data_IF_644540941479
#
_entry.id   IF_644540941479
#
_cell.length_a   1.000
_cell.length_b   1.000
_cell.length_c   1.000
_cell.angle_alpha   90.00
_cell.angle_beta   90.00
_cell.angle_gamma   90.00
#
_symmetry.space_group_name_H-M   'P 1'
#
loop_
_entity.id
_entity.type
_entity.pdbx_description
1 polymer ?
#
# COMPACT_ATOMS: atom_id res chain seq x y z
N UNK A 1 -9.55 14.15 -4.79
CA UNK A 1 -10.18 14.60 -3.10
C UNK A 1 -11.09 14.37 -3.08
N UNK A 2 -12.14 13.78 -2.29
CA UNK A 2 -13.52 13.52 -1.47
C UNK A 2 -13.54 11.67 -1.94
N UNK A 3 -12.82 10.71 -2.53
CA UNK A 3 -12.44 9.67 -2.42
C UNK A 3 -13.35 8.82 -1.09
N UNK A 4 -12.45 9.14 -0.08
CA UNK A 4 -13.51 8.56 1.49
C UNK A 4 -14.42 9.47 1.85
N UNK A 5 -14.11 10.49 1.92
CA UNK A 5 -15.42 11.47 2.22
C UNK A 5 -16.77 12.01 1.73
N UNK A 6 -16.38 11.99 0.44
CA UNK A 6 -17.65 12.34 -0.65
C UNK A 6 -18.43 11.46 -1.11
N UNK A 7 -19.51 11.33 -0.51
CA UNK A 7 -20.82 10.18 -1.28
C UNK A 7 -21.01 10.35 -2.63
N UNK A 8 -21.05 11.43 -2.94
CA UNK A 8 -21.34 12.06 -4.31
C UNK A 8 -20.15 11.75 -5.44
N UNK A 9 -18.97 11.52 -4.94
CA UNK A 9 -18.29 10.93 -5.50
C UNK A 9 -18.09 9.87 -6.47
N UNK A 10 -18.46 9.83 -7.93
CA UNK A 10 -18.45 8.20 -8.48
C UNK A 10 -17.17 7.46 -8.41
N UNK A 11 -16.16 7.99 -7.40
CA UNK A 11 -14.90 6.93 -6.76
C UNK A 11 -15.23 7.14 -5.28
N UNK A 12 -16.26 6.95 -4.93
CA UNK A 12 -16.21 6.79 -3.26
C UNK A 12 -16.30 5.45 -2.74
N UNK A 13 -15.29 5.36 -2.00
CA UNK A 13 -15.51 3.88 -1.32
C UNK A 13 -14.92 4.32 0.33
N UNK A 14 -15.27 3.21 1.04
CA UNK A 14 -15.06 3.27 2.45
C UNK A 14 -14.17 2.03 2.67
N UNK A 15 -13.20 2.15 2.86
CA UNK A 15 -12.24 1.04 3.66
C UNK A 15 -12.12 0.77 4.62
N UNK A 16 -11.90 -0.33 5.14
CA UNK A 16 -11.89 -0.22 6.72
C UNK A 16 -10.03 -0.36 7.30
N UNK A 17 -9.56 0.06 6.29
CA UNK A 17 -7.74 0.02 6.46
C UNK A 17 -6.99 0.14 4.81
N UNK A 18 -6.15 1.41 5.26
CA UNK A 18 -6.01 1.90 4.00
C UNK A 18 -4.13 1.94 4.26
N UNK A 19 -3.61 1.16 2.91
CA UNK A 19 -2.35 0.88 2.74
C UNK A 19 -1.04 2.06 2.32
N UNK A 20 -0.78 2.98 2.51
CA UNK A 20 0.16 4.10 2.54
C UNK A 20 1.60 3.71 1.60
N UNK A 21 1.85 3.91 0.32
CA UNK A 21 3.37 3.87 0.25
C UNK A 21 4.41 4.88 0.69
N UNK A 22 4.06 5.95 0.10
CA UNK A 22 5.04 7.26 0.35
C UNK A 22 3.91 8.28 1.40
N UNK A 23 4.34 8.42 2.52
CA UNK A 23 3.58 9.23 3.13
C UNK A 23 3.72 11.03 3.05
N UNK A 24 4.31 10.83 2.22
CA UNK A 24 5.08 12.54 1.71
C UNK A 24 4.26 13.07 0.43
N UNK A 25 4.15 11.68 -0.39
CA UNK A 25 3.31 11.59 -2.05
C UNK A 25 1.75 11.60 -1.82
N UNK A 26 1.48 10.45 -0.84
CA UNK A 26 -0.02 10.10 -0.23
C UNK A 26 -0.97 10.85 0.54
N UNK A 27 -0.36 12.15 1.20
CA UNK A 27 -0.59 12.92 2.33
C UNK A 27 -2.40 13.38 2.09
N UNK A 28 -3.10 13.32 1.00
CA UNK A 28 -4.48 13.81 0.68
C UNK A 28 -4.65 12.25 1.24
N UNK A 29 -4.29 10.98 0.70
CA UNK A 29 -4.83 9.87 1.36
C UNK A 29 -4.79 9.72 3.17
N UNK A 30 -4.34 10.13 3.69
CA UNK A 30 -4.09 10.27 4.78
C UNK A 30 -4.58 10.63 5.38
N UNK A 31 -4.84 12.02 5.34
CA UNK A 31 -5.82 12.87 5.81
C UNK A 31 -7.52 12.65 5.16
N UNK A 32 -7.76 12.46 4.43
CA UNK A 32 -9.19 11.61 4.13
C UNK A 32 -9.50 10.43 4.98
N UNK A 33 -8.30 9.54 5.19
CA UNK A 33 -8.25 8.29 5.84
C UNK A 33 -8.30 8.83 7.31
N UNK A 34 -7.65 9.67 7.85
CA UNK A 34 -7.76 10.36 9.16
C UNK A 34 -9.14 10.77 9.84
N UNK A 35 -9.67 11.74 8.78
CA UNK A 35 -10.94 11.98 9.21
C UNK A 35 -12.26 11.47 8.90
N UNK A 36 -12.05 10.36 8.31
CA UNK A 36 -13.52 8.88 8.76
C UNK A 36 -12.41 7.87 9.47
N UNK A 37 -11.88 7.91 10.31
CA UNK A 37 -11.70 7.55 11.38
C UNK A 37 -11.04 5.89 11.20
N UNK A 38 -10.51 5.76 9.83
CA UNK A 38 -9.81 4.29 9.28
C UNK A 38 -7.93 4.14 9.55
N UNK A 39 -8.03 3.13 10.17
CA UNK A 39 -6.55 2.68 10.32
C UNK A 39 -5.35 2.91 9.08
N UNK A 40 -4.49 3.28 9.60
CA UNK A 40 -3.48 3.64 8.66
C UNK A 40 -1.95 2.84 8.52
N UNK A 41 -2.03 2.16 7.28
CA UNK A 41 -0.63 1.13 7.59
C UNK A 41 0.31 1.61 6.33
N UNK A 42 1.67 2.33 6.54
CA UNK A 42 1.88 2.59 5.65
C UNK A 42 4.03 2.36 5.50
N UNK A 43 4.24 2.31 4.57
CA UNK A 43 5.46 2.23 3.92
C UNK A 43 6.17 3.48 4.43
N UNK A 44 7.57 3.17 4.78
CA UNK A 44 7.80 4.36 5.36
C UNK A 44 9.98 4.68 4.97
N UNK A 45 10.63 4.85 4.86
CA UNK A 45 11.86 5.59 4.44
C UNK A 45 11.83 6.39 5.53
N UNK A 46 13.73 6.55 5.62
CA UNK A 46 14.00 7.01 7.39
C UNK A 46 13.89 8.84 6.32
N UNK A 47 13.16 9.54 5.41
CA UNK A 47 12.97 11.10 5.64
C UNK A 47 11.58 11.38 5.32
N UNK A 48 10.75 9.98 5.56
CA UNK A 48 9.50 10.02 5.82
C UNK A 48 8.85 10.80 7.11
N UNK A 49 7.79 11.55 7.45
CA UNK A 49 7.13 11.94 8.62
C UNK A 49 6.21 10.35 8.80
N UNK A 50 5.85 10.29 10.01
CA UNK A 50 5.66 9.64 10.97
C UNK A 50 3.78 10.26 11.17
N UNK A 51 3.17 10.94 10.82
CA UNK A 51 1.80 11.73 11.38
C UNK A 51 0.99 10.67 10.82
N UNK A 52 0.04 10.71 11.85
CA UNK A 52 -0.93 9.98 11.83
C UNK A 52 -1.25 8.50 11.17
N UNK A 53 -0.37 7.73 11.42
CA UNK A 53 -0.13 6.28 10.73
C UNK A 53 0.06 5.74 12.21
N UNK A 54 -1.22 4.40 11.76
CA UNK A 54 -1.05 3.06 13.27
C UNK A 54 -0.04 2.39 13.27
N UNK A 55 0.27 2.21 11.95
CA UNK A 55 1.31 1.04 11.20
C UNK A 55 2.48 1.29 10.86
N UNK A 56 3.83 1.32 10.77
CA UNK A 56 4.87 1.60 10.42
C UNK A 56 5.49 0.34 9.58
N UNK A 57 5.67 0.35 8.72
CA UNK A 57 6.47 -0.92 7.78
C UNK A 57 7.62 -0.31 6.93
N UNK A 58 8.91 -0.22 8.27
CA UNK A 58 10.29 0.15 7.39
C UNK A 58 10.98 -0.43 6.10
N UNK A 59 11.08 0.18 5.24
CA UNK A 59 10.93 -0.12 3.86
C UNK A 59 11.76 0.69 2.94
N UNK A 60 12.30 0.17 1.81
CA UNK A 60 12.88 1.65 0.76
C UNK A 60 11.66 2.38 -0.56
N UNK A 61 10.98 2.97 -0.09
CA UNK A 61 9.71 3.26 -0.95
C UNK A 61 10.05 3.83 -2.44
N UNK A 62 11.13 4.01 -2.48
CA UNK A 62 11.44 4.84 -3.80
C UNK A 62 12.33 3.76 -4.77
N UNK A 63 12.73 2.64 -4.54
CA UNK A 63 13.26 1.42 -4.90
C UNK A 63 12.47 1.13 -5.95
N UNK A 64 12.32 0.68 -6.97
CA UNK A 64 11.07 0.13 -7.93
C UNK A 64 10.92 -1.36 -7.48
N UNK A 65 12.37 -2.23 -7.62
CA UNK A 65 12.20 -3.94 -7.13
C UNK A 65 12.09 -3.77 -5.57
N UNK A 66 12.13 -2.81 -4.89
CA UNK A 66 12.18 -2.56 -3.37
C UNK A 66 10.28 -2.84 -3.31
N UNK A 67 9.73 -1.43 -3.63
CA UNK A 67 8.48 -2.07 -3.88
C UNK A 67 7.87 -3.22 -3.86
N UNK A 68 8.06 -3.39 -5.27
CA UNK A 68 7.76 -4.62 -5.73
C UNK A 68 7.50 -6.04 -5.02
N UNK A 69 8.79 -6.15 -4.23
CA UNK A 69 9.26 -7.16 -3.02
C UNK A 69 8.71 -6.90 -2.13
N UNK A 70 8.21 -6.04 -1.74
CA UNK A 70 7.25 -5.34 -0.17
C UNK A 70 5.97 -5.76 -0.68
N UNK A 71 5.28 -5.57 -1.64
CA UNK A 71 4.14 -5.76 -2.04
C UNK A 71 3.40 -7.18 -2.18
N UNK A 72 4.59 -7.86 -3.14
CA UNK A 72 4.45 -9.23 -3.63
C UNK A 72 4.92 -9.89 -1.97
N UNK A 73 5.57 -9.82 -1.37
CA UNK A 73 5.90 -10.41 0.46
C UNK A 73 4.43 -10.30 1.22
N UNK A 74 3.93 -8.86 1.14
CA UNK A 74 2.61 -8.54 1.77
C UNK A 74 1.36 -9.32 0.90
N UNK A 75 1.02 -9.34 0.03
CA UNK A 75 -0.19 -10.47 -0.55
C UNK A 75 0.25 -11.81 -0.17
N UNK A 76 1.51 -12.46 -0.31
CA UNK A 76 2.29 -13.33 -0.07
C UNK A 76 1.67 -13.76 1.05
N UNK A 77 1.72 -13.13 2.26
CA UNK A 77 0.94 -13.24 3.77
C UNK A 77 -0.11 -13.16 4.17
N UNK A 78 -0.56 -12.40 3.68
CA UNK A 78 -2.28 -12.12 3.09
C UNK A 78 -2.80 -13.35 3.04
N UNK A 79 -2.56 -13.90 1.77
CA UNK A 79 -3.14 -15.37 1.25
C UNK A 79 -2.87 -16.40 2.17
N UNK A 80 -1.48 -16.62 3.00
CA UNK A 80 -1.16 -17.36 3.54
C UNK A 80 -2.29 -17.27 5.05
N UNK A 81 -2.64 -16.26 5.51
CA UNK A 81 -3.42 -15.67 7.02
C UNK A 81 -4.94 -15.92 6.10
N UNK A 82 -5.55 -16.19 4.78
CA UNK A 82 -6.52 -16.26 4.37
C UNK A 82 -6.58 -17.92 4.27
N UNK A 83 -5.57 -18.63 4.16
CA UNK A 83 -5.78 -20.09 4.13
C UNK A 83 -5.96 -20.36 2.65
N UNK A 84 -5.36 -19.89 1.58
CA UNK A 84 -5.39 -19.50 0.16
C UNK A 84 -4.35 -20.77 -0.29
N UNK A 85 -3.00 -20.45 0.53
CA UNK A 85 -1.80 -20.64 0.35
C UNK A 85 -1.14 -21.29 1.86
N UNK A 86 -0.29 -22.38 1.41
CA UNK A 86 0.43 -23.25 2.60
C UNK A 86 1.07 -22.18 3.42
N UNK A 87 1.04 -22.66 4.76
CA UNK A 87 2.01 -21.63 5.79
C UNK A 87 3.47 -21.54 4.52
N UNK A 88 4.03 -22.23 4.31
CA UNK A 88 5.07 -22.62 3.07
C UNK A 88 5.54 -22.45 2.29
N UNK A 89 3.73 -22.43 1.33
CA UNK A 89 3.69 -22.18 0.15
C UNK A 89 3.87 -20.51 -0.71
N UNK A 90 4.42 -19.98 -1.95
CA UNK A 90 4.58 -19.02 -2.19
C UNK A 90 3.76 -18.82 -3.07
N UNK A 91 3.28 -17.44 -3.90
CA UNK A 91 2.65 -16.82 -5.03
C UNK A 91 3.29 -17.56 -6.10
N UNK A 92 1.99 -18.25 -7.20
CA UNK A 92 2.36 -18.32 -8.11
C UNK A 92 2.99 -17.43 -9.29
N UNK A 93 2.52 -16.05 -9.01
CA UNK A 93 2.76 -14.86 -9.70
C UNK A 93 4.53 -14.76 -9.54
N UNK A 94 4.97 -15.04 -10.17
CA UNK A 94 6.73 -13.82 -9.59
C UNK A 94 7.06 -12.44 -9.23
N UNK A 95 7.98 -12.08 -8.63
CA UNK A 95 8.24 -10.65 -8.33
C UNK A 95 8.36 -9.91 -9.62
N UNK A 96 8.42 -10.26 -10.38
CA UNK A 96 8.74 -9.47 -11.80
C UNK A 96 7.27 -8.77 -12.16
N UNK A 97 6.54 -9.51 -12.08
CA UNK A 97 5.47 -9.14 -12.14
C UNK A 97 4.74 -7.56 -11.55
N UNK A 98 5.45 -7.46 -10.62
CA UNK A 98 5.13 -6.38 -9.66
C UNK A 98 6.00 -5.22 -10.05
N UNK A 99 7.08 -5.70 -10.60
CA UNK A 99 8.30 -4.61 -11.02
C UNK A 99 7.41 -3.77 -11.88
N UNK A 100 7.81 -2.20 -12.18
CA UNK A 100 7.19 -1.15 -12.93
C UNK A 100 7.90 -1.37 -14.28
N UNK A 101 7.45 -1.61 -15.80
CA UNK A 101 7.73 -2.39 -16.74
C UNK A 101 8.14 -0.79 -17.20
N UNK A 102 9.60 -1.01 -17.88
CA UNK A 102 10.02 0.45 -18.25
C UNK A 102 9.57 0.02 -19.51
N UNK A 103 7.89 1.01 -20.02
CA UNK A 103 7.88 0.85 -21.61
C UNK A 103 8.95 2.04 -21.94
N UNK A 104 9.62 1.80 -23.30
CA UNK A 104 10.18 2.67 -23.76
C UNK A 104 9.32 3.76 -24.18
N UNK A 105 9.30 4.64 -23.61
CA UNK A 105 8.95 6.35 -24.55
C UNK A 105 9.02 6.23 -25.82
N UNK A 106 8.18 6.31 -26.40
CA UNK A 106 8.44 6.55 -28.18
C UNK A 106 8.43 7.88 -28.06
#
# INVERSE_FOLDING_TARGET
>A
PGTFTNPLSPSYTEPEVVIITDPSADEQAMEEATKIGVPLVALCDTDNTFKNIDLIIPANNKGRKALAMVYWLLARQVLRERGEIPPDGNLQTPVEEFETKLSEVR
#
